data_IF_570642120776
#
_entry.id   IF_570642120776
#
_cell.length_a   1.000
_cell.length_b   1.000
_cell.length_c   1.000
_cell.angle_alpha   90.00
_cell.angle_beta   90.00
_cell.angle_gamma   90.00
#
_symmetry.space_group_name_H-M   'P 1'
#
loop_
_entity.id
_entity.type
_entity.pdbx_description
1 polymer ?
#
# COMPACT_ATOMS: atom_id res chain seq x y z
N UNK A 1 -13.14 -0.76 16.02
CA UNK A 1 -11.74 -0.57 15.86
C UNK A 1 -11.55 1.00 15.42
N UNK A 2 -10.46 1.79 16.05
CA UNK A 2 -9.87 3.19 15.69
C UNK A 2 -10.09 3.26 14.22
N UNK A 3 -10.07 3.21 13.65
CA UNK A 3 -9.92 3.31 11.91
C UNK A 3 -11.19 3.45 11.43
N UNK A 4 -12.42 2.88 12.23
CA UNK A 4 -13.82 2.84 12.41
C UNK A 4 -14.57 3.97 12.51
N UNK A 5 -13.56 4.82 13.63
CA UNK A 5 -13.49 6.18 14.44
C UNK A 5 -13.00 6.96 13.91
N UNK A 6 -12.26 7.01 12.73
CA UNK A 6 -11.44 7.93 12.05
C UNK A 6 -10.32 7.93 12.36
N UNK A 7 -9.32 7.14 12.59
CA UNK A 7 -8.13 7.31 12.52
C UNK A 7 -7.57 6.98 11.17
N UNK A 8 -6.66 7.94 11.16
CA UNK A 8 -5.81 7.79 9.43
C UNK A 8 -4.73 7.00 9.53
N UNK A 9 -4.87 5.71 8.67
CA UNK A 9 -4.11 4.78 8.15
C UNK A 9 -2.66 5.62 7.01
N UNK A 10 -2.89 7.03 6.69
CA UNK A 10 -1.64 7.67 6.47
C UNK A 10 -0.89 8.62 7.25
N UNK A 11 -1.44 8.82 8.68
CA UNK A 11 -0.75 9.93 9.59
C UNK A 11 0.13 10.07 9.48
N UNK A 12 1.25 11.10 9.25
CA UNK A 12 2.48 11.39 9.24
C UNK A 12 2.32 12.07 10.92
N UNK A 13 3.48 11.18 11.38
CA UNK A 13 3.92 11.74 12.90
C UNK A 13 5.48 12.69 12.57
N UNK A 14 5.50 13.56 13.04
CA UNK A 14 7.00 14.15 12.96
C UNK A 14 7.72 14.31 14.48
N UNK A 15 8.57 13.46 14.50
CA UNK A 15 9.67 13.51 15.12
C UNK A 15 10.21 14.71 15.70
N UNK A 16 10.74 14.02 17.05
CA UNK A 16 11.53 15.61 17.48
C UNK A 16 12.06 16.34 17.23
N UNK A 17 11.86 17.67 17.32
CA UNK A 17 12.27 19.35 16.31
C UNK A 17 13.99 18.84 16.01
N UNK A 18 15.09 18.16 17.06
CA UNK A 18 16.51 17.97 17.03
C UNK A 18 16.70 16.83 15.99
N UNK A 19 15.99 15.95 15.60
CA UNK A 19 16.28 14.76 14.35
C UNK A 19 15.18 15.14 13.44
N UNK A 20 14.33 15.76 13.28
CA UNK A 20 13.83 15.70 12.06
C UNK A 20 13.10 14.06 11.39
N UNK A 21 13.32 13.61 12.16
CA UNK A 21 12.95 12.20 11.84
C UNK A 21 11.78 11.84 12.08
N UNK A 22 10.87 11.72 10.44
CA UNK A 22 9.47 11.42 10.52
C UNK A 22 9.39 9.95 10.38
N UNK A 23 8.34 9.65 11.17
CA UNK A 23 8.02 8.01 11.92
C UNK A 23 7.39 7.55 10.66
N UNK A 24 7.43 6.22 10.20
CA UNK A 24 6.92 5.66 9.03
C UNK A 24 5.37 5.93 9.18
N UNK A 25 4.69 5.66 8.37
CA UNK A 25 3.21 5.40 8.12
C UNK A 25 3.30 4.12 8.81
N UNK A 26 1.49 4.47 9.19
CA UNK A 26 0.99 2.43 9.75
C UNK A 26 0.99 1.30 8.81
N UNK A 27 1.22 1.49 7.83
CA UNK A 27 1.08 0.44 6.73
C UNK A 27 2.95 0.25 6.46
N UNK A 28 3.90 0.86 6.85
CA UNK A 28 5.16 1.19 6.52
C UNK A 28 5.48 0.35 7.57
N UNK A 29 5.66 0.61 8.65
CA UNK A 29 5.51 0.02 10.35
C UNK A 29 4.94 -0.94 10.52
N UNK A 30 4.01 -1.52 10.08
CA UNK A 30 3.29 -2.90 9.69
C UNK A 30 4.45 -3.68 9.22
N UNK A 31 5.06 -3.15 8.17
CA UNK A 31 5.79 -4.04 7.09
C UNK A 31 6.80 -4.43 8.10
N UNK A 32 7.84 -2.89 8.51
CA UNK A 32 8.90 -2.86 9.09
C UNK A 32 8.98 -4.01 10.28
N UNK A 33 8.21 -3.90 10.55
CA UNK A 33 8.32 -4.54 12.33
C UNK A 33 8.01 -5.69 12.54
N UNK A 34 7.56 -6.45 11.32
CA UNK A 34 7.03 -7.96 11.53
C UNK A 34 7.91 -9.19 10.57
N UNK A 35 8.31 -10.01 11.08
CA UNK A 35 8.71 -11.06 9.89
C UNK A 35 7.31 -11.91 9.53
N UNK A 36 6.51 -11.61 9.70
CA UNK A 36 4.99 -12.26 8.94
C UNK A 36 4.08 -11.23 9.64
N UNK A 37 3.24 -10.50 8.17
CA UNK A 37 2.50 -9.86 7.79
C UNK A 37 1.55 -11.02 7.11
N UNK A 38 -0.18 -10.91 7.60
CA UNK A 38 -1.16 -11.14 7.36
C UNK A 38 -1.70 -10.90 6.03
N UNK A 39 -2.44 -10.84 5.34
CA UNK A 39 -3.24 -10.40 4.09
C UNK A 39 -4.28 -9.96 4.70
N UNK A 40 -4.83 -9.91 5.37
CA UNK A 40 -6.32 -9.72 6.48
C UNK A 40 -5.47 -8.25 7.11
N UNK A 41 -4.45 -7.86 7.81
CA UNK A 41 -3.65 -6.95 8.26
C UNK A 41 -3.51 -6.11 7.25
N UNK A 42 -3.32 -6.11 5.92
CA UNK A 42 -2.83 -4.98 4.88
C UNK A 42 -4.67 -4.68 4.39
N UNK A 43 -4.98 -5.72 3.89
CA UNK A 43 -6.51 -5.21 3.57
C UNK A 43 -7.28 -4.41 4.65
N UNK A 44 -6.99 -4.67 5.51
CA UNK A 44 -8.08 -3.44 6.64
C UNK A 44 -7.17 -2.23 6.83
N UNK A 45 -5.85 -2.33 6.78
CA UNK A 45 -5.28 -0.65 6.51
C UNK A 45 -5.71 -0.24 5.14
N UNK A 46 -5.64 -1.10 4.16
CA UNK A 46 -6.43 -0.59 2.69
C UNK A 46 -7.10 -0.23 2.76
N UNK A 47 -8.06 -1.03 3.25
CA UNK A 47 -9.52 -0.69 3.00
C UNK A 47 -10.13 0.96 3.56
N UNK A 48 -9.19 1.00 4.58
CA UNK A 48 -9.45 2.61 5.06
C UNK A 48 -8.67 3.61 4.66
N UNK A 49 -7.69 3.20 3.30
CA UNK A 49 -6.97 4.24 2.53
C UNK A 49 -5.65 4.29 2.57
N UNK A 50 -5.16 3.22 3.34
CA UNK A 50 -3.39 3.47 3.13
C UNK A 50 -2.83 3.05 1.74
N UNK A 51 -2.19 4.27 1.25
CA UNK A 51 -1.54 3.99 0.23
C UNK A 51 -0.38 3.20 0.15
N UNK A 52 -0.37 2.64 -1.18
CA UNK A 52 0.62 1.67 -1.34
C UNK A 52 1.92 2.46 -2.55
N UNK A 53 2.75 3.04 -1.69
CA UNK A 53 3.84 3.45 -2.57
C UNK A 53 5.22 3.30 -2.66
N UNK A 54 5.77 2.29 -3.72
CA UNK A 54 6.81 1.81 -4.12
C UNK A 54 8.24 2.63 -4.72
N UNK A 55 8.16 3.84 -3.76
CA UNK A 55 8.65 4.34 -3.16
C UNK A 55 10.14 4.65 -2.33
N UNK A 56 11.36 4.98 -2.17
CA UNK A 56 11.76 5.16 -1.24
C UNK A 56 11.49 6.38 0.06
N UNK A 57 11.36 6.24 1.35
CA UNK A 57 11.27 7.49 2.02
C UNK A 57 11.78 8.85 1.99
N UNK A 58 13.30 8.80 1.12
CA UNK A 58 13.29 9.57 0.91
C UNK A 58 13.11 11.01 -0.49
N UNK A 59 12.49 9.37 -1.18
CA UNK A 59 11.34 10.63 -2.71
C UNK A 59 9.93 10.66 -1.93
N UNK A 60 9.48 10.48 -1.11
CA UNK A 60 8.41 9.75 -0.78
C UNK A 60 7.87 9.28 0.74
N UNK A 61 7.36 10.71 1.38
CA UNK A 61 7.00 10.10 2.67
C UNK A 61 6.25 9.09 3.53
N UNK A 62 5.26 8.36 2.40
CA UNK A 62 4.86 7.58 2.19
C UNK A 62 5.53 6.27 1.78
N UNK A 63 6.97 6.19 1.25
CA UNK A 63 7.39 4.86 0.58
C UNK A 63 8.24 3.89 1.57
N UNK A 64 7.48 3.08 0.63
CA UNK A 64 7.38 1.42 0.98
C UNK A 64 8.38 0.68 0.72
N UNK A 65 9.53 0.91 -0.19
CA UNK A 65 10.25 0.47 -1.26
C UNK A 65 11.29 -0.62 0.08
N UNK A 66 11.91 0.51 1.11
CA UNK A 66 12.84 -0.39 1.95
C UNK A 66 12.22 -1.13 2.59
N UNK A 67 10.85 -1.29 3.31
CA UNK A 67 10.24 -1.85 4.08
C UNK A 67 10.00 -3.57 3.66
N UNK A 68 10.15 -3.57 2.51
CA UNK A 68 9.61 -5.02 1.70
C UNK A 68 10.89 -5.73 1.67
N UNK A 69 11.62 -5.59 1.78
CA UNK A 69 13.07 -6.38 2.42
C UNK A 69 12.55 -7.82 2.84
N UNK A 70 11.80 -7.64 4.00
CA UNK A 70 11.36 -8.90 5.49
C UNK A 70 10.20 -9.57 4.44
N UNK A 71 9.67 -9.04 3.65
CA UNK A 71 8.51 -10.04 2.69
C UNK A 71 8.82 -11.22 2.08
N UNK A 72 8.40 -12.11 2.18
CA UNK A 72 8.54 -13.47 0.65
C UNK A 72 8.19 -12.97 -0.33
N UNK A 73 8.50 -12.77 -1.15
CA UNK A 73 8.10 -12.80 -2.61
C UNK A 73 6.86 -13.57 -2.62
N UNK A 74 6.76 -14.96 -2.49
CA UNK A 74 5.71 -15.84 -2.76
C UNK A 74 4.84 -15.43 -2.20
N UNK A 75 4.82 -14.77 -0.69
CA UNK A 75 3.60 -14.24 -0.20
C UNK A 75 2.62 -13.73 -0.72
N UNK A 76 1.27 -14.47 0.21
CA UNK A 76 0.12 -13.30 -0.77
C UNK A 76 0.06 -12.00 -0.23
N UNK A 77 0.59 -11.40 0.62
CA UNK A 77 0.77 -10.09 1.13
C UNK A 77 1.40 -9.51 0.20
N UNK A 78 2.93 -10.08 0.04
CA UNK A 78 3.61 -9.37 -1.14
C UNK A 78 2.79 -9.39 -2.32
N UNK A 79 2.00 -9.90 -2.26
CA UNK A 79 0.97 -10.03 -3.69
C UNK A 79 0.07 -8.84 -3.47
N UNK A 80 -0.70 -9.00 -2.94
CA UNK A 80 -1.20 -7.61 -2.27
C UNK A 80 -0.80 -6.17 -2.24
N UNK A 81 1.08 -6.20 -1.79
CA UNK A 81 0.91 -4.77 -2.05
C UNK A 81 1.50 -4.66 -3.45
N UNK A 82 2.21 -5.67 -3.46
CA UNK A 82 2.15 -5.54 -5.07
C UNK A 82 1.44 -5.02 -6.40
N UNK A 83 -0.20 -5.16 -5.81
CA UNK A 83 -1.41 -5.48 -6.73
C UNK A 83 -2.01 -4.41 -6.24
N UNK A 84 -1.96 -3.48 -4.91
CA UNK A 84 -2.52 -2.19 -4.82
C UNK A 84 -1.37 -1.61 -4.92
N UNK A 85 -0.06 -1.21 -4.82
CA UNK A 85 0.62 -0.06 -5.65
C UNK A 85 0.69 0.93 -6.59
N UNK A 86 0.14 2.37 -6.43
CA UNK A 86 -0.38 3.46 -6.85
C UNK A 86 0.96 4.08 -7.69
N UNK A 87 2.34 3.65 -7.34
CA UNK A 87 3.83 4.41 -7.71
C UNK A 87 4.61 3.85 -7.69
N UNK A 88 5.39 3.54 -8.61
CA UNK A 88 7.16 2.64 -8.76
C UNK A 88 8.18 3.83 -9.31
N UNK A 89 9.05 4.00 -8.62
CA UNK A 89 10.09 4.21 -9.11
C UNK A 89 11.23 3.46 -9.43
N UNK A 90 11.13 3.07 -10.96
CA UNK A 90 12.43 2.07 -11.56
C UNK A 90 13.96 2.09 -11.43
N UNK A 91 13.82 3.13 -11.14
CA UNK A 91 15.57 3.96 -10.73
C UNK A 91 15.68 3.11 -9.49
N UNK A 92 15.11 3.64 -8.59
CA UNK A 92 15.43 3.30 -7.43
C UNK A 92 15.54 1.61 -7.15
N UNK A 93 14.30 0.78 -7.61
CA UNK A 93 14.16 -0.32 -7.76
C UNK A 93 14.98 -1.68 -7.99
N UNK A 94 15.72 -0.63 -9.12
CA UNK A 94 16.89 -1.57 -9.99
C UNK A 94 18.42 -1.16 -9.21
N UNK A 95 18.25 -0.14 -7.75
CA UNK A 95 19.70 -0.12 -7.27
C UNK A 95 19.30 -0.04 -5.61
N UNK A 96 18.19 -0.86 -5.23
CA UNK A 96 18.08 -1.29 -4.03
C UNK A 96 18.66 -2.64 -3.36
N UNK A 97 19.67 -2.35 -2.66
CA UNK A 97 20.64 -3.34 -2.24
C UNK A 97 19.67 -3.87 -0.97
N UNK A 98 18.75 -3.63 -1.09
CA UNK A 98 18.07 -4.26 0.40
C UNK A 98 16.73 -5.88 -0.07
N UNK A 99 16.46 -5.22 -1.32
CA UNK A 99 15.72 -6.41 -2.02
C UNK A 99 16.62 -7.37 -2.83
N UNK A 100 16.02 -8.80 -2.36
CA UNK A 100 16.24 -10.22 -3.67
C UNK A 100 16.14 -10.10 -4.66
N UNK A 101 16.83 -10.67 -5.72
CA UNK A 101 16.55 -10.49 -7.02
C UNK A 101 15.20 -11.22 -7.61
N UNK A 102 14.37 -11.88 -6.95
CA UNK A 102 13.26 -12.11 -6.83
C UNK A 102 11.70 -10.95 -6.96
N UNK A 103 12.09 -10.56 -5.66
CA UNK A 103 11.55 -9.39 -5.42
C UNK A 103 11.49 -7.62 -6.39
N UNK A 104 13.18 -7.96 -7.04
CA UNK A 104 13.38 -6.83 -7.46
C UNK A 104 12.92 -6.80 -9.09
N UNK A 105 12.88 -8.32 -9.50
CA UNK A 105 11.98 -8.41 -11.28
C UNK A 105 11.19 -8.28 -10.47
N UNK A 106 9.72 -9.33 -9.69
CA UNK A 106 8.34 -8.89 -9.99
C UNK A 106 8.60 -7.24 -9.51
N UNK A 107 8.95 -6.23 -8.60
CA UNK A 107 8.72 -5.12 -8.47
C UNK A 107 9.06 -4.19 -9.81
N UNK A 108 10.30 -4.37 -10.80
CA UNK A 108 9.79 -4.07 -12.37
C UNK A 108 9.17 -4.21 -13.90
N UNK A 109 8.89 -5.74 -13.34
CA UNK A 109 7.91 -5.91 -14.09
C UNK A 109 6.35 -5.41 -13.92
N UNK A 110 5.95 -4.95 -12.43
CA UNK A 110 4.84 -4.49 -12.42
C UNK A 110 5.05 -3.29 -12.43
N UNK A 111 6.09 -2.57 -12.62
CA UNK A 111 6.47 -1.05 -12.34
C UNK A 111 6.38 -0.58 -14.17
N UNK A 112 6.99 -1.59 -15.24
CA UNK A 112 6.90 -1.86 -16.58
C UNK A 112 6.10 -1.36 -17.25
N UNK A 113 5.27 -2.59 -16.72
CA UNK A 113 4.00 -3.10 -17.28
C UNK A 113 2.75 -2.31 -17.28
N UNK A 114 2.00 -1.76 -18.08
CA UNK A 114 0.55 -1.03 -18.22
C UNK A 114 -0.21 -1.06 -16.88
N UNK A 115 -0.55 -0.39 -16.16
CA UNK A 115 -2.09 -0.46 -15.25
C UNK A 115 -3.00 -0.81 -15.58
N UNK A 116 -3.82 -2.34 -14.89
CA UNK A 116 -5.11 -2.22 -15.44
C UNK A 116 -5.98 -1.03 -15.16
N UNK A 117 -7.00 -1.18 -16.58
CA UNK A 117 -8.21 -0.15 -15.75
C UNK A 117 -9.13 -0.43 -14.50
N UNK A 118 -8.82 -1.76 -13.81
CA UNK A 118 -9.56 -1.52 -13.03
C UNK A 118 -8.80 -1.33 -11.48
N UNK A 119 -7.31 -1.50 -11.43
CA UNK A 119 -6.86 -0.80 -10.73
C UNK A 119 -6.68 1.07 -10.63
N UNK A 120 -6.87 1.52 -11.77
CA UNK A 120 -6.69 2.98 -11.93
C UNK A 120 -8.37 3.51 -11.76
N UNK A 121 -9.30 2.66 -11.58
CA UNK A 121 -10.93 2.71 -11.32
C UNK A 121 -10.39 2.47 -9.88
N UNK A 122 -10.07 1.80 -8.88
CA UNK A 122 -9.80 1.74 -7.66
C UNK A 122 -8.87 2.80 -7.28
N UNK A 123 -8.13 2.67 -8.09
CA UNK A 123 -6.83 4.25 -7.22
C UNK A 123 -7.94 5.35 -7.39
N UNK A 124 -8.57 5.93 -8.05
CA UNK A 124 -9.03 7.04 -8.53
C UNK A 124 -10.30 7.33 -7.43
N UNK A 125 -11.57 6.25 -6.92
CA UNK A 125 -12.42 6.30 -5.71
C UNK A 125 -11.55 6.49 -4.61
N UNK A 126 -10.57 5.48 -4.53
CA UNK A 126 -9.61 5.79 -3.09
C UNK A 126 -9.29 7.57 -2.87
N UNK A 127 -9.11 8.04 -4.18
CA UNK A 127 -8.12 9.28 -4.39
C UNK A 127 -9.68 10.44 -4.09
N UNK A 128 -10.42 9.94 -4.53
CA UNK A 128 -11.84 10.99 -4.08
C UNK A 128 -12.48 10.80 -2.84
N UNK A 129 -12.57 9.89 -2.28
CA UNK A 129 -13.22 9.40 -0.38
C UNK A 129 -12.37 9.06 0.30
N UNK A 130 -11.05 8.81 -0.11
CA UNK A 130 -10.16 8.60 1.20
C UNK A 130 -10.32 7.17 2.03
N UNK A 131 -10.54 7.68 3.51
CA UNK A 131 -10.67 6.92 4.41
C UNK A 131 -12.14 6.84 4.65
N UNK A 132 -13.12 7.72 4.09
CA UNK A 132 -14.51 7.66 3.88
C UNK A 132 -14.91 6.50 3.00
N UNK A 133 -13.91 5.75 1.75
CA UNK A 133 -14.16 4.67 0.83
C UNK A 133 -15.39 3.88 1.49
N UNK A 134 -15.16 2.85 2.79
CA UNK A 134 -15.54 2.21 3.18
C UNK A 134 -17.31 2.44 3.60
N UNK A 135 -17.14 3.78 4.12
CA UNK A 135 -19.06 4.34 4.40
C UNK A 135 -19.11 4.76 2.99
N UNK A 136 -18.78 4.93 1.89
CA UNK A 136 -19.50 5.92 0.83
C UNK A 136 -19.82 4.81 -0.09
N UNK A 137 -18.97 3.87 -0.14
CA UNK A 137 -19.13 1.75 -1.19
C UNK A 137 -20.49 1.11 -1.48
N UNK A 138 -20.80 1.02 -0.08
CA UNK A 138 -22.20 0.70 -0.11
C UNK A 138 -23.54 1.14 -0.63
N UNK A 139 -23.24 2.58 -1.06
CA UNK A 139 -24.17 3.79 -2.07
C UNK A 139 -23.79 3.69 -3.11
N UNK A 140 -22.75 2.92 -3.79
CA UNK A 140 -22.69 3.20 -5.18
C UNK A 140 -23.66 2.65 -5.96
N UNK A 141 -24.24 2.36 -6.98
CA UNK A 141 -24.81 1.92 -8.17
C UNK A 141 -24.21 1.04 -9.05
N UNK A 142 -23.55 -0.14 -8.17
CA UNK A 142 -22.27 -0.66 -9.04
C UNK A 142 -22.37 -2.46 -8.34
N UNK A 143 -22.21 -3.51 -9.49
CA UNK A 143 -21.98 -4.78 -8.34
C UNK A 143 -21.42 -4.95 -7.50
N UNK A 144 -21.78 -5.63 -6.56
CA UNK A 144 -21.32 -6.08 -4.97
C UNK A 144 -19.67 -6.51 -5.18
N UNK A 145 -19.17 -7.52 -6.58
CA UNK A 145 -18.21 -8.00 -6.45
C UNK A 145 -17.08 -6.67 -6.71
N UNK A 146 -17.82 -5.37 -7.57
CA UNK A 146 -16.85 -4.18 -7.77
C UNK A 146 -16.76 -3.50 -6.42
N UNK A 147 -17.64 -3.44 -5.56
CA UNK A 147 -17.94 -2.95 -4.30
C UNK A 147 -16.76 -3.27 -3.22
N UNK A 148 -16.72 -4.84 -3.24
CA UNK A 148 -15.47 -5.69 -2.65
C UNK A 148 -14.52 -5.52 -3.14
N UNK A 149 -14.38 -5.20 -4.49
CA UNK A 149 -12.77 -4.88 -4.52
C UNK A 149 -12.27 -3.86 -4.82
N UNK A 150 -13.05 -2.71 -4.67
CA UNK A 150 -13.02 -0.97 -4.06
C UNK A 150 -12.23 -1.42 -2.85
N UNK A 151 -13.37 -2.49 -1.70
CA UNK A 151 -12.43 -2.47 -0.24
C UNK A 151 -11.71 -3.25 -0.31
N UNK A 152 -10.78 -3.61 -1.18
CA UNK A 152 -9.89 -4.82 -1.12
C UNK A 152 -10.75 -5.93 -0.13
N UNK A 153 -11.40 -6.20 0.23
CA UNK A 153 -12.31 -7.85 0.61
C UNK A 153 -11.93 -9.16 -0.63
N UNK A 154 -11.66 -8.94 -1.92
CA UNK A 154 -11.36 -9.72 -2.51
C UNK A 154 -9.95 -9.23 -3.24
N UNK A 155 -8.97 -10.10 -3.51
CA UNK A 155 -8.15 -9.81 -4.92
C UNK A 155 -8.23 -10.89 -6.19
N UNK A 156 -8.18 -10.39 -7.07
CA UNK A 156 -7.93 -10.94 -8.38
C UNK A 156 -6.89 -11.25 -9.23
#
# INVERSE_FOLDING_TARGET
>A
MLLSYGADPNVRVVGDVATNAILRPPLAELIASNEIVTPEELRLLMKYGARVILKTQFRDPDGLLNCLSNMDPQSDSFRIVLEAAEEFDPCMIRRNQQLNDEQRQLLLDRATTPVPLKSRVRAHYRRLFGRQLPEFVPSLFIPRELQSYLLYEHSF
#
